data_IF_457891935550
#
_entry.id   IF_457891935550
#
_cell.length_a   1.000
_cell.length_b   1.000
_cell.length_c   1.000
_cell.angle_alpha   90.00
_cell.angle_beta   90.00
_cell.angle_gamma   90.00
#
_symmetry.space_group_name_H-M   'P 1'
#
loop_
_entity.id
_entity.type
_entity.pdbx_description
1 polymer ?
#
# COMPACT_ATOMS: atom_id res chain seq x y z
N UNK A 1 27.40 -8.21 -0.86
CA UNK A 1 26.55 -7.76 -2.35
C UNK A 1 25.38 -7.88 -1.60
N UNK A 2 24.48 -6.62 -0.50
CA UNK A 2 23.17 -7.07 -0.44
C UNK A 2 22.09 -7.15 -1.52
N UNK A 3 21.49 -8.45 -1.43
CA UNK A 3 20.25 -8.98 -2.52
C UNK A 3 19.61 -7.87 -2.16
N UNK A 4 19.48 -6.84 -3.10
CA UNK A 4 17.72 -5.86 -3.29
C UNK A 4 16.76 -7.07 -3.39
N UNK A 5 16.37 -7.48 -1.94
CA UNK A 5 14.55 -8.03 -1.64
C UNK A 5 13.36 -7.00 -2.78
N UNK A 6 13.20 -7.54 -3.79
CA UNK A 6 12.19 -6.35 -4.47
C UNK A 6 10.68 -7.22 -4.02
N UNK A 7 10.08 -6.26 -3.44
CA UNK A 7 8.93 -6.79 -3.25
C UNK A 7 8.09 -6.40 -4.45
N UNK A 8 6.89 -7.43 -4.58
CA UNK A 8 6.03 -7.74 -5.71
C UNK A 8 4.70 -7.15 -4.50
N UNK A 9 4.18 -5.77 -5.33
CA UNK A 9 2.49 -6.00 -5.16
C UNK A 9 1.66 -5.47 -5.82
N UNK A 10 0.36 -5.88 -5.90
CA UNK A 10 -0.67 -4.73 -6.90
C UNK A 10 -1.28 -4.07 -5.86
N UNK A 11 -1.52 -2.94 -6.80
CA UNK A 11 -2.48 -1.65 -6.65
C UNK A 11 -3.51 -1.42 -7.48
N UNK A 12 -5.06 -1.69 -6.73
CA UNK A 12 -6.23 -1.90 -7.19
C UNK A 12 -6.81 -0.89 -6.79
N UNK A 13 -7.36 0.25 -7.77
CA UNK A 13 -7.76 1.60 -7.40
C UNK A 13 -8.75 2.15 -9.02
N UNK A 14 -9.95 2.25 -8.82
CA UNK A 14 -10.59 3.17 -9.79
C UNK A 14 -10.96 1.84 -11.23
N UNK A 15 -10.90 0.65 -10.42
CA UNK A 15 -10.82 -0.68 -11.49
C UNK A 15 -9.39 -0.63 -12.02
N UNK A 16 -8.88 -0.26 -11.94
CA UNK A 16 -7.36 -0.45 -12.52
C UNK A 16 -6.40 -1.11 -11.82
N UNK A 17 -5.09 -2.05 -12.49
CA UNK A 17 -4.40 -2.85 -11.28
C UNK A 17 -3.04 -2.41 -11.59
N UNK A 18 -1.91 -1.77 -10.88
CA UNK A 18 -0.82 -1.08 -11.21
C UNK A 18 -0.34 -2.21 -10.59
N UNK A 19 0.67 -2.51 -11.52
CA UNK A 19 1.86 -3.87 -10.72
C UNK A 19 2.79 -2.92 -10.20
N UNK A 20 3.83 -3.12 -9.13
CA UNK A 20 4.45 -2.10 -8.44
C UNK A 20 5.75 -3.21 -7.95
N UNK A 21 6.78 -2.77 -8.37
CA UNK A 21 7.64 -3.42 -7.83
C UNK A 21 8.90 -2.19 -6.98
N UNK A 22 8.67 -2.84 -5.46
CA UNK A 22 9.45 -1.51 -4.49
C UNK A 22 10.53 -2.38 -4.15
N UNK A 23 11.35 -1.49 -3.19
CA UNK A 23 12.19 -2.45 -2.29
C UNK A 23 12.02 -1.60 -0.56
N UNK A 24 13.33 -1.93 0.72
CA UNK A 24 12.99 -1.39 2.01
C UNK A 24 13.37 -0.12 1.99
N UNK A 25 14.42 0.20 0.89
CA UNK A 25 14.83 1.38 0.32
C UNK A 25 14.09 2.63 -0.38
N UNK A 26 13.10 2.56 -1.24
CA UNK A 26 12.52 3.17 -1.88
C UNK A 26 11.04 3.69 -1.06
N UNK A 27 10.34 2.79 -0.03
CA UNK A 27 9.72 3.36 0.51
C UNK A 27 9.43 2.90 1.76
N UNK A 28 9.18 3.43 2.99
CA UNK A 28 9.18 3.21 4.49
C UNK A 28 8.17 2.55 4.78
N UNK A 29 6.91 3.19 3.93
CA UNK A 29 5.31 2.72 4.76
C UNK A 29 4.87 2.25 3.09
N UNK A 30 3.84 1.45 3.24
CA UNK A 30 2.46 1.33 2.03
C UNK A 30 1.99 2.64 1.58
N UNK A 31 1.81 3.45 2.66
CA UNK A 31 1.15 4.62 2.83
C UNK A 31 1.94 6.06 1.40
N UNK A 32 3.20 5.86 1.61
CA UNK A 32 3.92 6.58 0.82
C UNK A 32 4.24 5.65 -1.04
N UNK A 33 4.02 4.70 -0.35
CA UNK A 33 4.08 3.75 -1.83
C UNK A 33 2.96 4.35 -2.42
N UNK A 34 1.89 4.04 -1.75
CA UNK A 34 0.81 4.48 -2.66
C UNK A 34 0.44 5.98 -3.07
N UNK A 35 0.98 7.07 -2.25
CA UNK A 35 0.78 8.15 -2.63
C UNK A 35 2.10 8.79 -3.88
N UNK A 36 3.02 8.12 -3.96
CA UNK A 36 3.76 7.82 -4.99
C UNK A 36 3.31 7.70 -6.52
N UNK A 37 2.60 6.04 -5.91
CA UNK A 37 2.25 5.39 -7.52
C UNK A 37 1.38 6.51 -8.23
N UNK A 38 0.03 6.59 -7.28
CA UNK A 38 -1.58 7.05 -7.20
C UNK A 38 -2.00 8.60 -7.32
N UNK A 39 -1.03 9.27 -6.45
CA UNK A 39 -1.60 10.86 -6.61
C UNK A 39 -2.56 10.61 -5.79
N UNK A 40 -3.45 10.17 -5.12
CA UNK A 40 -5.06 10.09 -4.73
C UNK A 40 -4.92 11.40 -4.32
N UNK A 41 -5.99 12.75 -4.10
CA UNK A 41 -6.28 13.57 -3.53
C UNK A 41 -6.62 13.09 -1.35
N UNK A 42 -6.31 13.75 -0.61
CA UNK A 42 -7.06 13.46 0.45
C UNK A 42 -6.57 11.84 1.18
N UNK A 43 -5.23 11.10 0.31
CA UNK A 43 -4.87 10.55 0.53
C UNK A 43 -4.00 10.50 1.88
N UNK A 44 -3.83 9.92 3.27
CA UNK A 44 -2.79 9.72 4.06
C UNK A 44 -2.61 11.69 4.69
N UNK A 45 -3.49 11.91 5.21
CA UNK A 45 -3.70 13.63 5.37
C UNK A 45 -3.11 14.32 6.79
N UNK A 46 -2.73 12.73 7.23
CA UNK A 46 -2.11 12.99 8.37
C UNK A 46 -0.15 12.89 8.46
N UNK A 47 0.49 12.33 7.23
CA UNK A 47 1.24 11.97 7.54
C UNK A 47 1.67 11.16 7.72
N UNK A 48 1.06 9.98 8.05
CA UNK A 48 1.60 9.00 9.03
C UNK A 48 1.30 8.99 10.35
N UNK A 49 0.81 10.06 11.19
CA UNK A 49 1.04 10.55 12.36
C UNK A 49 -0.30 9.33 13.12
N UNK A 50 -1.31 8.73 12.30
CA UNK A 50 -2.25 7.59 12.62
C UNK A 50 -3.62 8.33 13.14
N UNK A 51 -3.82 9.72 12.65
CA UNK A 51 -4.97 9.95 13.22
C UNK A 51 -5.82 10.46 12.54
N UNK A 52 -5.87 10.13 10.96
CA UNK A 52 -6.99 11.03 10.13
C UNK A 52 -7.72 9.56 9.58
N UNK A 53 -7.28 8.84 9.74
CA UNK A 53 -7.95 7.32 8.77
C UNK A 53 -7.85 7.36 7.46
N UNK A 54 -7.28 8.27 6.54
CA UNK A 54 -7.67 8.62 5.31
C UNK A 54 -6.63 7.87 4.18
N UNK A 55 -5.73 6.67 4.81
CA UNK A 55 -4.48 6.24 4.63
C UNK A 55 -5.61 4.58 4.57
N UNK A 56 -6.73 4.28 4.78
CA UNK A 56 -7.10 3.06 4.99
C UNK A 56 -7.62 2.94 3.98
N UNK A 57 -6.40 1.31 3.50
CA UNK A 57 -6.87 0.64 2.50
C UNK A 57 -7.27 -1.01 2.92
N UNK A 58 -7.67 -2.05 2.27
CA UNK A 58 -7.63 -3.31 2.50
C UNK A 58 -6.45 -4.77 1.40
N UNK A 59 -5.75 -4.94 2.08
CA UNK A 59 -5.17 -5.92 1.77
C UNK A 59 -5.53 -7.53 1.66
N UNK A 60 -5.31 -7.87 0.47
CA UNK A 60 -5.80 -9.56 0.49
C UNK A 60 -4.11 -10.62 0.04
N UNK A 61 -3.80 -11.42 0.49
CA UNK A 61 -2.98 -12.79 -0.16
C UNK A 61 -3.58 -12.55 -1.49
N UNK A 62 -2.63 -12.87 -2.51
CA UNK A 62 -3.36 -13.91 -3.55
C UNK A 62 -3.87 -15.49 -3.22
N UNK A 63 -3.34 -16.09 -2.15
CA UNK A 63 -3.87 -17.53 -1.84
C UNK A 63 -4.78 -16.69 -0.97
N UNK A 64 -5.50 -16.21 -0.40
CA UNK A 64 -6.54 -15.45 0.63
C UNK A 64 -7.52 -14.95 -0.34
N UNK A 65 -8.97 -15.24 -0.26
CA UNK A 65 -10.03 -14.30 -0.34
C UNK A 65 -10.38 -13.06 0.95
N UNK A 66 -9.62 -13.36 2.14
CA UNK A 66 -9.84 -12.75 3.17
C UNK A 66 -8.97 -11.37 3.17
N UNK A 67 -10.36 -9.98 2.75
CA UNK A 67 -9.99 -8.73 2.59
C UNK A 67 -9.41 -8.04 4.43
N UNK A 68 -8.78 -7.57 4.51
CA UNK A 68 -8.04 -7.47 5.72
C UNK A 68 -7.83 -5.74 6.00
N UNK A 69 -9.30 -4.66 6.36
CA UNK A 69 -8.66 -3.00 6.72
C UNK A 69 -7.54 -3.16 7.50
N UNK A 70 -6.79 -2.09 6.61
CA UNK A 70 -5.27 -1.74 7.52
C UNK A 70 -5.47 -0.35 6.91
N UNK A 71 -4.23 0.09 7.98
CA UNK A 71 -3.81 1.63 7.69
C UNK A 71 -2.98 1.79 7.21
N UNK A 72 -2.32 1.53 5.81
CA UNK A 72 -1.24 1.87 4.99
C UNK A 72 -0.18 2.85 5.64
N UNK A 73 -0.62 3.47 6.75
CA UNK A 73 0.71 4.89 7.10
C UNK A 73 1.52 3.70 8.50
N UNK A 74 0.92 2.82 8.96
CA UNK A 74 1.40 1.65 10.23
C UNK A 74 1.81 0.32 9.31
N UNK A 75 1.97 0.31 8.23
CA UNK A 75 2.56 -0.55 7.16
C UNK A 75 3.75 -0.32 6.73
N UNK A 76 5.00 -1.47 7.18
CA UNK A 76 6.01 -1.14 6.47
C UNK A 76 6.21 -2.09 5.28
N UNK A 77 7.40 -1.40 4.54
CA UNK A 77 7.27 -2.07 3.41
C UNK A 77 8.31 -3.44 3.39
N UNK A 78 7.46 -4.50 3.50
CA UNK A 78 8.68 -5.84 3.82
C UNK A 78 8.31 -7.06 3.05
N UNK A 79 8.65 -8.36 3.73
CA UNK A 79 8.28 -8.83 2.65
C UNK A 79 7.02 -9.99 3.25
N UNK A 80 6.51 -9.52 4.40
CA UNK A 80 4.64 -9.38 4.42
C UNK A 80 4.13 -9.25 3.00
N UNK A 81 4.47 -8.12 2.35
CA UNK A 81 3.21 -7.53 1.90
C UNK A 81 4.58 -7.89 0.06
N UNK A 82 4.66 -9.16 0.03
CA UNK A 82 5.17 -9.91 -0.92
C UNK A 82 4.09 -10.80 -1.57
N UNK A 83 3.71 -10.37 -2.30
CA UNK A 83 2.41 -10.89 -3.58
C UNK A 83 0.85 -10.47 -3.13
N UNK A 84 1.11 -9.66 -2.41
CA UNK A 84 -0.27 -9.05 -1.69
C UNK A 84 -0.96 -8.31 -3.23
N UNK A 85 -2.27 -7.98 -2.87
CA UNK A 85 -3.25 -7.24 -3.48
C UNK A 85 -3.61 -5.86 -2.41
N UNK A 86 -3.44 -4.36 -3.11
CA UNK A 86 -4.20 -3.64 -2.21
C UNK A 86 -5.35 -2.93 -2.71
N UNK A 87 -6.42 -2.43 -1.99
CA UNK A 87 -7.20 -2.38 -2.34
C UNK A 87 -7.67 -0.75 -2.42
N UNK A 88 -7.28 0.23 -2.76
CA UNK A 88 -7.44 1.46 -2.37
C UNK A 88 -8.94 1.91 -2.61
N UNK A 89 -9.39 3.01 -1.68
CA UNK A 89 -10.91 3.23 -2.35
C UNK A 89 -11.27 4.35 -2.93
N UNK A 90 -11.75 4.34 -3.75
CA UNK A 90 -11.86 5.36 -4.74
C UNK A 90 -12.71 6.83 -3.95
N UNK A 91 -12.99 6.95 -2.76
CA UNK A 91 -13.27 8.09 -1.83
C UNK A 91 -12.44 8.46 -0.70
N UNK A 92 -11.57 8.36 -0.71
CA UNK A 92 -11.41 9.30 0.63
C UNK A 92 -11.33 10.24 0.73
N UNK A 93 -12.58 10.79 1.76
CA UNK A 93 -13.24 11.92 2.34
C UNK A 93 -13.87 13.01 1.34
#
# INVERSE_FOLDING_TARGET
MPQENTINLTLHHLGEEYRVQTNRTRHHSLMTLIADELAIPGFGLCCGMGSCGTCLVQIAHQQSQVKRPVLACSMMINDDLANVDVFVPDRVY
#
